data_IF_854553074607
#
_entry.id   IF_854553074607
#
_cell.length_a   1.000
_cell.length_b   1.000
_cell.length_c   1.000
_cell.angle_alpha   90.00
_cell.angle_beta   90.00
_cell.angle_gamma   90.00
#
_symmetry.space_group_name_H-M   'P 1'
#
loop_
_entity.id
_entity.type
_entity.pdbx_description
1 polymer ?
#
# COMPACT_ATOMS: atom_id res chain seq x y z
N UNK A 1 -9.29 17.85 -15.67
CA UNK A 1 -9.73 16.29 -14.89
C UNK A 1 -8.22 16.05 -14.64
N UNK A 2 -7.72 15.72 -13.39
CA UNK A 2 -6.70 15.00 -12.91
C UNK A 2 -6.53 13.20 -13.50
N UNK A 3 -5.52 13.00 -14.22
CA UNK A 3 -5.39 11.83 -14.70
C UNK A 3 -5.66 10.57 -13.61
N UNK A 4 -6.43 9.77 -14.28
CA UNK A 4 -6.68 8.04 -13.80
C UNK A 4 -5.15 7.62 -14.03
N UNK A 5 -4.49 6.48 -12.96
CA UNK A 5 -3.54 5.90 -12.86
C UNK A 5 -3.71 4.80 -12.58
N UNK A 6 -4.96 4.16 -11.35
CA UNK A 6 -5.63 3.34 -11.75
C UNK A 6 -7.10 3.25 -11.70
N UNK A 7 -7.40 2.11 -12.25
CA UNK A 7 -9.12 1.95 -12.66
C UNK A 7 -9.23 0.74 -11.93
N UNK A 8 -10.73 0.33 -12.11
CA UNK A 8 -11.33 -1.08 -11.27
C UNK A 8 -12.42 -0.73 -11.79
N UNK A 9 -13.46 -1.76 -12.49
CA UNK A 9 -14.49 -1.93 -12.83
C UNK A 9 -14.94 -3.30 -12.42
N UNK A 10 -15.93 -3.93 -11.85
CA UNK A 10 -16.66 -4.67 -11.57
C UNK A 10 -15.95 -5.69 -11.63
N UNK A 11 -14.79 -5.81 -10.31
CA UNK A 11 -13.74 -6.69 -9.75
C UNK A 11 -14.56 -8.08 -8.80
N UNK A 12 -14.48 -9.30 -9.29
CA UNK A 12 -14.69 -10.53 -8.70
C UNK A 12 -13.53 -11.02 -7.96
N UNK A 13 -13.40 -11.91 -7.20
CA UNK A 13 -12.46 -12.94 -6.73
C UNK A 13 -13.46 -14.01 -5.70
N UNK A 14 -13.18 -15.05 -6.50
CA UNK A 14 -13.44 -16.43 -5.22
C UNK A 14 -12.00 -17.24 -4.82
N UNK A 15 -12.21 -17.95 -3.67
CA UNK A 15 -11.87 -18.75 -3.55
C UNK A 15 -12.26 -20.27 -3.03
N UNK A 16 -12.23 -21.22 -3.65
CA UNK A 16 -12.98 -22.30 -3.59
C UNK A 16 -14.63 -21.40 -3.99
N UNK A 17 -15.40 -22.28 -2.58
CA UNK A 17 -17.08 -22.08 -2.46
C UNK A 17 -16.96 -20.41 -1.72
N UNK A 18 -16.06 -19.67 -1.09
CA UNK A 18 -15.89 -18.04 -0.85
C UNK A 18 -15.50 -16.89 -1.96
N UNK A 19 -16.73 -16.61 -1.96
CA UNK A 19 -16.46 -15.08 -2.71
C UNK A 19 -16.16 -13.79 -1.88
N UNK A 20 -14.85 -13.81 -2.24
CA UNK A 20 -14.07 -12.63 -1.20
C UNK A 20 -14.09 -11.22 -1.82
N UNK A 21 -14.35 -11.11 -3.42
CA UNK A 21 -14.60 -9.80 -3.64
C UNK A 21 -15.80 -10.23 -4.49
N UNK A 22 -16.40 -8.67 -4.73
CA UNK A 22 -18.10 -8.79 -5.45
C UNK A 22 -18.15 -7.67 -5.81
N UNK A 23 -17.74 -7.78 -6.80
CA UNK A 23 -17.99 -6.57 -8.13
C UNK A 23 -17.60 -4.78 -7.94
N UNK A 24 -16.47 -5.15 -6.81
CA UNK A 24 -15.37 -4.01 -6.06
C UNK A 24 -15.02 -3.29 -7.84
N UNK A 25 -15.47 -1.85 -7.78
CA UNK A 25 -15.17 -0.88 -8.55
C UNK A 25 -14.47 0.80 -8.02
N UNK A 26 -13.59 0.81 -8.41
CA UNK A 26 -13.24 2.26 -7.53
C UNK A 26 -11.64 2.75 -8.76
N UNK A 27 -11.39 3.74 -8.82
CA UNK A 27 -10.38 4.45 -9.38
C UNK A 27 -9.46 5.54 -8.50
N UNK A 28 -8.23 5.65 -8.78
CA UNK A 28 -7.24 6.26 -8.47
C UNK A 28 -6.45 7.31 -9.22
N UNK A 29 -6.55 8.88 -8.58
CA UNK A 29 -6.03 9.71 -9.84
C UNK A 29 -4.30 9.76 -9.27
N UNK A 30 -3.43 10.40 -10.51
CA UNK A 30 -2.20 11.36 -10.28
C UNK A 30 -2.35 11.63 -8.74
N UNK A 31 -1.40 11.31 -8.30
CA UNK A 31 -0.70 12.33 -6.89
C UNK A 31 -1.57 11.64 -6.20
N UNK A 32 -2.72 11.05 -5.86
CA UNK A 32 -3.96 10.55 -4.87
C UNK A 32 -3.46 9.65 -3.99
N UNK A 33 -4.07 9.71 -2.32
CA UNK A 33 -4.03 8.60 -1.40
C UNK A 33 -5.72 8.07 -1.41
N UNK A 34 -5.83 7.25 -1.27
CA UNK A 34 -6.89 6.54 -1.16
C UNK A 34 -6.73 5.16 0.25
N UNK A 35 -7.10 4.93 1.18
CA UNK A 35 -7.10 4.06 2.14
C UNK A 35 -8.51 3.53 2.10
N UNK A 36 -7.75 1.93 2.01
CA UNK A 36 -9.20 1.04 2.43
C UNK A 36 -9.21 0.60 3.93
N UNK A 37 -10.47 0.58 4.28
CA UNK A 37 -10.75 0.40 6.12
C UNK A 37 -11.79 -0.72 5.85
N UNK A 38 -12.15 -1.36 6.72
CA UNK A 38 -12.83 -2.55 7.01
C UNK A 38 -12.21 -3.79 8.14
N UNK A 39 -13.03 -4.32 8.31
CA UNK A 39 -12.75 -5.85 8.96
C UNK A 39 -11.67 -6.73 8.31
N UNK A 40 -11.44 -7.36 9.73
CA UNK A 40 -10.05 -8.38 8.80
C UNK A 40 -10.88 -9.34 8.35
N UNK A 41 -10.39 -10.09 6.55
CA UNK A 41 -10.94 -10.94 5.72
C UNK A 41 -11.98 -10.67 5.21
N UNK A 42 -11.74 -9.23 5.55
CA UNK A 42 -13.32 -8.58 3.67
C UNK A 42 -12.63 -8.46 2.77
N UNK A 43 -11.51 -8.74 1.82
CA UNK A 43 -10.92 -8.64 0.69
C UNK A 43 -9.95 -7.62 0.43
N UNK A 44 -9.46 -6.95 1.57
CA UNK A 44 -8.60 -5.56 1.43
C UNK A 44 -8.00 -5.99 0.32
N UNK A 45 -6.98 -6.98 1.36
CA UNK A 45 -5.64 -7.35 0.67
C UNK A 45 -5.63 -7.92 -0.76
N UNK A 46 -6.53 -9.48 -0.80
CA UNK A 46 -7.10 -9.76 -2.33
C UNK A 46 -7.26 -8.85 -3.18
N UNK A 47 -7.57 -7.14 -3.06
CA UNK A 47 -7.86 -5.96 -3.92
C UNK A 47 -6.05 -5.47 -4.18
N UNK A 48 -5.74 -5.09 -3.35
CA UNK A 48 -4.24 -5.30 -3.59
C UNK A 48 -3.61 -6.00 -4.66
N UNK A 49 -3.64 -7.58 -4.34
CA UNK A 49 -3.07 -8.77 -5.31
C UNK A 49 -3.59 -8.92 -6.25
N UNK A 50 -4.85 -8.56 -6.33
CA UNK A 50 -5.38 -8.79 -7.91
C UNK A 50 -4.56 -7.40 -8.67
N UNK A 51 -4.58 -6.23 -8.31
CA UNK A 51 -4.08 -5.35 -8.94
C UNK A 51 -2.78 -5.45 -9.58
N UNK A 52 -1.83 -6.27 -8.44
CA UNK A 52 0.03 -5.98 -8.60
C UNK A 52 -0.13 -8.14 -9.50
N UNK A 53 -1.64 -8.62 -10.10
CA UNK A 53 -1.60 -9.64 -10.64
C UNK A 53 -0.97 -10.86 -9.95
N UNK A 54 -0.79 -10.92 -8.37
CA UNK A 54 0.10 -11.82 -7.61
C UNK A 54 -1.39 -13.01 -7.32
N UNK A 55 -2.52 -12.78 -7.66
CA UNK A 55 -3.55 -13.80 -7.58
C UNK A 55 -4.26 -12.53 -9.04
N UNK A 56 -4.45 -13.38 -9.87
CA UNK A 56 -5.59 -12.77 -10.90
C UNK A 56 -7.43 -13.13 -10.52
N UNK A 57 -7.85 -11.83 -11.09
CA UNK A 57 -9.21 -12.24 -10.40
C UNK A 57 -10.20 -13.01 -11.62
N UNK A 58 -11.21 -13.35 -11.14
CA UNK A 58 -11.74 -14.39 -11.64
C UNK A 58 -12.88 -13.52 -12.68
N UNK A 59 -13.35 -12.29 -12.93
CA UNK A 59 -13.90 -11.40 -13.81
C UNK A 59 -13.85 -9.83 -13.05
N UNK A 60 -14.33 -9.21 -14.34
CA UNK A 60 -13.98 -7.98 -14.08
C UNK A 60 -12.59 -7.01 -14.88
N UNK A 61 -12.33 -5.81 -14.31
CA UNK A 61 -11.22 -5.43 -15.32
C UNK A 61 -10.01 -4.71 -14.75
N UNK A 62 -8.80 -3.94 -15.18
CA UNK A 62 -7.98 -2.99 -14.20
C UNK A 62 -7.23 -2.57 -15.36
N UNK A 63 -7.36 -1.15 -14.95
CA UNK A 63 -6.54 -0.38 -15.79
C UNK A 63 -5.01 0.40 -14.99
N UNK A 64 -4.22 0.32 -15.47
CA UNK A 64 -3.19 0.94 -15.13
C UNK A 64 -2.45 1.94 -16.36
N UNK A 65 -2.47 3.14 -15.60
CA UNK A 65 -2.28 4.28 -16.66
C UNK A 65 -2.73 4.52 -18.02
N UNK A 66 -4.11 3.94 -18.03
CA UNK A 66 -4.95 3.70 -19.30
C UNK A 66 -4.79 2.71 -19.81
N UNK A 67 -3.91 1.63 -19.61
CA UNK A 67 -3.26 0.20 -20.44
C UNK A 67 -4.48 -0.38 -19.20
N UNK A 68 -5.23 -1.68 -19.81
CA UNK A 68 -6.33 -2.75 -19.48
C UNK A 68 -4.94 -3.71 -19.69
N UNK A 69 -4.71 -3.85 -17.85
CA UNK A 69 -4.29 -5.68 -17.49
C UNK A 69 -5.34 -6.51 -17.36
N UNK A 70 -4.82 -7.19 -18.76
CA UNK A 70 -5.51 -8.65 -19.45
C UNK A 70 -4.63 -9.36 -19.40
N UNK A 71 -4.77 -10.91 -19.37
CA UNK A 71 -3.82 -12.26 -19.47
C UNK A 71 -3.05 -11.88 -19.94
N UNK A 72 -2.57 -11.16 -21.18
CA UNK A 72 -2.03 -11.06 -22.27
C UNK A 72 -1.01 -9.95 -22.14
N UNK A 73 -1.10 -9.20 -21.50
CA UNK A 73 -0.38 -8.09 -20.21
C UNK A 73 1.20 -8.80 -20.07
N UNK A 74 2.55 -8.23 -20.29
CA UNK A 74 3.50 -8.78 -19.70
C UNK A 74 3.32 -8.43 -18.20
N UNK A 75 2.71 -9.38 -17.26
CA UNK A 75 2.86 -8.98 -15.96
C UNK A 75 3.92 -8.62 -14.86
N UNK A 76 5.47 -8.89 -15.89
CA UNK A 76 6.76 -8.45 -15.04
C UNK A 76 6.70 -6.99 -15.56
N UNK A 77 5.70 -6.09 -16.64
CA UNK A 77 5.85 -4.63 -16.73
C UNK A 77 5.04 -4.07 -16.10
N UNK A 78 3.74 -4.94 -15.88
CA UNK A 78 2.98 -4.42 -15.11
C UNK A 78 3.55 -3.65 -13.66
N UNK A 79 4.36 -5.20 -13.02
CA UNK A 79 5.07 -4.73 -11.45
C UNK A 79 6.43 -4.32 -11.11
N UNK A 80 6.41 -3.95 -12.70
CA UNK A 80 7.98 -2.72 -12.72
C UNK A 80 7.02 -1.02 -12.24
N UNK A 81 5.57 -1.12 -13.08
CA UNK A 81 5.12 0.37 -12.49
C UNK A 81 4.74 0.26 -11.19
N UNK A 82 4.23 -0.49 -10.48
CA UNK A 82 3.67 -0.81 -9.75
C UNK A 82 4.73 -1.19 -8.03
N UNK A 83 4.54 -0.30 -7.47
CA UNK A 83 5.71 -0.92 -5.86
C UNK A 83 4.68 -1.50 -4.79
N UNK A 84 4.69 -2.40 -4.59
CA UNK A 84 4.04 -3.06 -2.99
C UNK A 84 5.05 -3.13 -2.29
N UNK A 85 4.38 -2.74 -1.03
CA UNK A 85 5.06 -2.61 0.57
C UNK A 85 4.34 -3.96 1.48
N UNK A 86 4.56 -5.13 1.48
CA UNK A 86 4.13 -6.55 2.09
C UNK A 86 4.07 -5.71 3.56
N UNK A 87 3.25 -6.47 4.42
CA UNK A 87 2.63 -6.67 5.77
C UNK A 87 3.77 -7.65 6.83
N UNK A 88 4.30 -8.47 6.10
CA UNK A 88 5.22 -8.87 6.78
C UNK A 88 7.28 -9.06 6.39
N UNK A 89 7.48 -6.99 5.96
CA UNK A 89 8.61 -6.31 5.48
C UNK A 89 9.19 -7.25 4.05
N UNK A 90 8.64 -8.49 3.80
CA UNK A 90 9.16 -9.12 2.15
C UNK A 90 10.50 -9.04 1.81
N UNK A 91 11.67 -8.70 2.58
CA UNK A 91 13.19 -8.70 2.69
C UNK A 91 14.09 -10.18 2.56
N UNK A 92 14.82 -9.99 1.56
CA UNK A 92 15.70 -11.28 1.34
C UNK A 92 16.78 -10.84 2.64
N UNK A 93 16.70 -12.29 3.34
CA UNK A 93 17.21 -12.31 4.38
C UNK A 93 18.90 -12.61 4.08
N UNK A 94 19.16 -12.68 3.07
CA UNK A 94 20.93 -13.21 2.42
C UNK A 94 21.49 -11.82 1.65
N UNK A 95 20.45 -10.85 1.92
CA UNK A 95 21.23 -9.48 1.48
C UNK A 95 20.75 -8.57 2.29
N UNK A 96 21.59 -7.56 2.23
CA UNK A 96 22.26 -6.31 3.32
C UNK A 96 21.13 -5.22 2.69
N UNK A 97 20.02 -4.02 3.69
CA UNK A 97 19.23 -3.07 3.47
C UNK A 97 19.67 -2.58 2.02
N UNK A 98 21.11 -2.17 1.56
CA UNK A 98 21.15 -1.71 0.70
C UNK A 98 21.16 -2.63 -0.85
N UNK A 99 21.26 -4.38 -0.42
CA UNK A 99 21.21 -5.12 -1.43
C UNK A 99 20.14 -5.66 -1.62
N UNK A 100 19.03 -5.44 -0.74
CA UNK A 100 17.16 -5.29 -0.39
C UNK A 100 16.57 -4.32 -1.85
N UNK A 101 17.35 -3.10 -1.85
CA UNK A 101 16.71 -2.16 -2.35
C UNK A 101 17.27 -2.11 -3.77
N UNK A 102 19.03 -2.52 -4.31
CA UNK A 102 19.08 -2.30 -5.30
C UNK A 102 18.94 -3.66 -5.92
N UNK A 103 17.99 -4.59 -5.54
CA UNK A 103 18.46 -6.08 -6.54
C UNK A 103 17.20 -5.87 -7.40
N UNK A 104 16.65 -4.95 -7.36
CA UNK A 104 15.40 -4.64 -8.51
C UNK A 104 15.96 -4.08 -9.52
N UNK A 105 16.68 -2.92 -9.18
CA UNK A 105 17.45 -2.17 -10.03
C UNK A 105 18.22 -2.60 -11.13
N UNK A 106 19.35 -3.69 -10.75
CA UNK A 106 20.45 -4.87 -11.90
C UNK A 106 19.46 -5.93 -12.42
N UNK A 107 18.74 -6.64 -11.80
CA UNK A 107 17.72 -7.79 -12.23
C UNK A 107 16.83 -7.75 -13.05
N UNK A 108 15.99 -6.49 -12.57
CA UNK A 108 14.62 -6.09 -13.29
C UNK A 108 15.32 -5.38 -14.69
N UNK A 109 15.52 -3.85 -13.94
CA UNK A 109 16.07 -2.72 -15.02
C UNK A 109 17.21 -2.65 -15.79
N UNK A 110 18.28 -3.92 -15.18
CA UNK A 110 19.47 -4.08 -15.90
C UNK A 110 20.60 -3.17 -15.54
N UNK A 111 20.13 -1.81 -14.87
CA UNK A 111 21.32 -0.80 -14.39
C UNK A 111 22.86 -1.28 -13.83
N UNK A 112 23.70 -0.85 -14.29
CA UNK A 112 25.22 -1.24 -13.96
C UNK A 112 24.57 -0.91 -11.88
N UNK A 113 26.12 -1.60 -11.78
CA UNK A 113 25.78 -1.98 -10.04
C UNK A 113 26.33 -0.55 -9.62
N UNK A 114 27.28 0.35 -10.25
CA UNK A 114 27.38 1.55 -9.60
C UNK A 114 26.13 2.56 -9.41
N UNK A 115 25.56 2.76 -10.76
CA UNK A 115 23.91 3.19 -10.83
C UNK A 115 23.52 2.77 -9.85
N UNK A 116 22.80 1.37 -9.80
CA UNK A 116 22.13 1.13 -8.78
C UNK A 116 22.19 1.15 -6.84
N UNK A 117 23.26 1.29 -6.89
CA UNK A 117 24.13 1.54 -5.87
C UNK A 117 23.60 3.36 -5.21
N UNK A 118 24.01 3.96 -6.30
CA UNK A 118 23.47 4.91 -6.30
C UNK A 118 22.52 5.77 -5.51
N UNK A 119 21.40 5.20 -6.59
CA UNK A 119 19.94 5.17 -6.37
C UNK A 119 19.30 4.74 -5.10
N UNK A 120 20.14 3.19 -4.65
CA UNK A 120 19.38 3.20 -3.54
C UNK A 120 20.00 3.17 -2.14
N UNK A 121 21.10 4.15 -2.11
CA UNK A 121 21.58 5.24 -1.18
C UNK A 121 20.88 6.20 -0.93
N UNK A 122 20.16 6.51 -2.26
CA UNK A 122 19.32 8.12 -2.25
C UNK A 122 17.84 7.42 -1.68
N UNK A 123 17.21 6.35 -1.96
CA UNK A 123 16.19 5.78 -1.41
C UNK A 123 16.27 5.36 -0.04
N UNK A 124 17.03 4.97 0.19
CA UNK A 124 17.19 4.55 1.95
C UNK A 124 17.82 6.00 2.90
N UNK A 125 17.93 7.13 2.12
CA UNK A 125 18.42 8.40 2.87
C UNK A 125 16.96 9.08 3.09
N UNK A 126 15.98 8.78 2.07
CA UNK A 126 14.69 9.26 1.84
C UNK A 126 13.62 8.28 3.27
N UNK A 127 14.45 7.30 3.73
CA UNK A 127 13.52 6.26 4.53
C UNK A 127 14.59 6.26 5.72
N UNK A 128 15.48 7.58 5.87
CA UNK A 128 16.62 7.59 7.01
C UNK A 128 17.06 6.60 7.25
N UNK A 129 17.74 5.87 6.26
CA UNK A 129 18.47 4.84 6.82
C UNK A 129 19.90 4.21 6.01
N UNK A 130 20.54 5.36 5.65
CA UNK A 130 21.74 5.43 5.21
C UNK A 130 22.67 4.53 6.56
N UNK A 131 22.26 4.85 7.51
CA UNK A 131 23.45 3.92 8.21
C UNK A 131 23.36 2.66 8.68
N UNK A 132 22.32 2.25 8.01
CA UNK A 132 22.13 1.05 7.99
C UNK A 132 22.15 -0.15 7.15
N UNK A 133 22.82 0.68 5.82
CA UNK A 133 23.11 0.29 4.48
C UNK A 133 23.51 -0.78 4.33
N UNK A 134 24.40 -0.93 5.26
CA UNK A 134 25.11 -2.48 5.60
C UNK A 134 24.85 -3.88 6.19
N UNK A 135 23.68 -3.38 7.18
CA UNK A 135 23.15 -4.15 7.74
C UNK A 135 21.95 -5.19 7.10
N UNK A 136 22.09 -6.72 7.39
CA UNK A 136 20.82 -7.43 7.62
C UNK A 136 19.90 -7.48 8.22
N UNK A 137 18.79 -8.12 7.59
CA UNK A 137 17.62 -7.47 8.16
C UNK A 137 17.60 -8.19 9.55
N UNK A 138 18.29 -9.40 9.64
CA UNK A 138 18.16 -9.98 11.00
C UNK A 138 18.72 -8.78 12.13
N UNK A 139 19.48 -7.55 11.95
CA UNK A 139 19.91 -6.59 12.44
C UNK A 139 18.94 -5.63 12.85
N UNK A 140 18.02 -5.43 12.11
CA UNK A 140 17.12 -4.23 11.80
C UNK A 140 16.00 -4.52 12.56
N UNK A 141 15.82 -3.23 13.22
CA UNK A 141 14.01 -3.13 13.86
C UNK A 141 13.13 -3.73 12.88
N UNK A 142 11.73 -3.75 13.59
CA UNK A 142 10.82 -4.11 12.63
C UNK A 142 10.08 -2.50 11.18
N UNK A 143 10.18 -1.60 12.41
CA UNK A 143 10.30 -0.12 11.24
C UNK A 143 11.42 -0.16 10.63
N UNK A 144 12.56 -0.25 11.08
CA UNK A 144 13.60 -0.69 9.77
C UNK A 144 13.50 -1.34 8.68
N UNK A 145 13.02 -2.66 9.03
CA UNK A 145 12.68 -3.63 8.31
C UNK A 145 11.72 -2.91 7.07
N UNK A 146 10.52 -2.70 7.51
CA UNK A 146 9.47 -1.97 6.89
C UNK A 146 10.23 -0.79 6.06
N UNK A 147 11.01 0.45 6.67
CA UNK A 147 11.34 1.33 5.98
C UNK A 147 11.89 1.39 4.61
N UNK A 148 13.16 -0.03 4.58
CA UNK A 148 13.66 -1.03 3.77
C UNK A 148 13.11 -1.47 2.12
N UNK A 149 11.65 -1.83 3.17
CA UNK A 149 10.88 -2.41 2.23
C UNK A 149 10.06 -1.06 1.53
N UNK A 150 9.86 0.19 1.86
CA UNK A 150 9.60 1.37 1.17
C UNK A 150 10.75 1.71 0.61
N UNK A 151 11.64 1.99 0.71
CA UNK A 151 13.06 2.48 -0.25
C UNK A 151 13.03 1.07 -1.38
N UNK A 152 12.91 0.04 -1.22
CA UNK A 152 13.02 -1.25 -2.34
C UNK A 152 11.87 -0.82 -3.20
N UNK A 153 10.53 -0.65 -2.62
CA UNK A 153 9.50 0.13 -3.17
C UNK A 153 9.56 1.70 -4.67
N UNK A 154 10.45 1.96 -3.81
CA UNK A 154 10.41 3.66 -4.35
C UNK A 154 12.01 3.23 -5.51
N UNK A 155 12.62 2.78 -4.99
CA UNK A 155 13.77 2.24 -6.15
C UNK A 155 13.34 2.15 -7.59
N UNK A 156 12.30 1.52 -7.62
CA UNK A 156 11.45 1.23 -8.75
C UNK A 156 10.82 2.34 -9.46
N UNK A 157 10.73 3.75 -9.11
CA UNK A 157 10.18 4.67 -9.61
C UNK A 157 8.58 4.08 -10.43
N UNK A 158 7.94 3.66 -9.36
CA UNK A 158 6.86 3.21 -9.73
C UNK A 158 5.78 4.27 -9.75
N UNK A 159 4.88 4.59 -10.90
CA UNK A 159 3.42 5.03 -10.80
C UNK A 159 2.52 5.04 -9.80
N UNK A 160 2.38 3.82 -9.28
CA UNK A 160 1.64 3.50 -7.74
C UNK A 160 2.15 2.62 -6.86
N UNK A 161 1.72 3.22 -5.39
CA UNK A 161 2.41 1.95 -4.31
C UNK A 161 1.36 1.39 -3.78
N UNK A 162 1.19 0.36 -3.27
CA UNK A 162 0.22 -0.38 -2.52
C UNK A 162 0.97 -0.91 -1.38
N UNK A 163 0.18 -0.61 -0.48
CA UNK A 163 0.88 -0.81 1.14
C UNK A 163 -0.32 -1.90 1.62
N UNK A 164 0.08 -3.00 2.07
CA UNK A 164 -0.71 -4.12 2.29
C UNK A 164 -0.49 -4.49 3.95
N UNK A 165 -1.53 -3.43 5.05
CA UNK A 165 -1.05 -3.57 6.46
C UNK A 165 0.09 -2.77 6.72
N UNK A 166 0.98 -1.92 6.49
CA UNK A 166 2.33 -1.74 6.65
C UNK A 166 2.78 -1.67 7.90
N UNK A 167 1.87 -1.25 9.01
CA UNK A 167 2.26 -1.50 10.30
C UNK A 167 1.88 -2.72 11.05
N UNK A 168 0.85 -3.25 10.56
CA UNK A 168 0.24 -4.20 11.64
C UNK A 168 1.35 -5.28 11.90
N UNK A 169 2.58 -5.79 11.31
CA UNK A 169 3.66 -6.65 12.18
C UNK A 169 4.64 -5.64 13.04
N UNK A 170 4.21 -4.37 13.40
CA UNK A 170 5.30 -3.68 13.94
C UNK A 170 4.75 -3.65 15.39
N UNK A 171 6.17 -3.09 16.57
CA UNK A 171 5.37 -2.80 18.24
C UNK A 171 4.82 -1.53 17.87
N UNK A 172 3.79 -0.80 19.17
CA UNK A 172 3.50 0.24 18.63
C UNK A 172 4.17 1.69 18.76
N UNK A 173 5.14 1.49 19.50
CA UNK A 173 6.65 2.52 19.24
C UNK A 173 7.25 2.79 17.97
N UNK A 174 7.15 1.75 17.09
CA UNK A 174 7.69 2.14 16.02
C UNK A 174 6.52 2.35 14.68
N UNK A 175 5.46 2.02 14.76
CA UNK A 175 4.28 2.27 13.99
C UNK A 175 4.64 3.85 13.71
N UNK A 176 4.75 5.06 14.23
CA UNK A 176 5.50 6.32 14.16
C UNK A 176 6.28 6.69 13.10
N UNK A 177 7.74 5.98 12.82
CA UNK A 177 8.77 5.97 12.32
C UNK A 177 8.10 5.75 10.82
N UNK A 178 6.93 4.70 10.29
CA UNK A 178 6.81 4.04 8.96
C UNK A 178 6.13 4.97 8.51
N UNK A 179 4.83 5.56 9.61
CA UNK A 179 3.62 6.44 8.75
C UNK A 179 4.10 7.76 8.42
N UNK A 180 5.37 8.18 9.43
CA UNK A 180 6.10 9.30 8.93
C UNK A 180 6.20 9.66 7.47
N UNK A 181 7.23 8.33 7.07
CA UNK A 181 7.56 8.29 5.93
C UNK A 181 6.52 8.09 4.44
N UNK A 182 5.43 7.27 5.30
CA UNK A 182 4.31 7.82 3.89
C UNK A 182 3.33 9.08 3.85
N UNK A 183 3.51 9.37 4.92
CA UNK A 183 2.91 11.06 5.18
C UNK A 183 4.04 11.74 4.36
N UNK A 184 4.85 11.49 3.95
CA UNK A 184 5.94 12.51 3.58
C UNK A 184 5.77 11.98 1.94
N UNK A 185 5.61 11.24 1.54
CA UNK A 185 5.41 10.59 0.53
C UNK A 185 3.88 10.94 -0.37
N UNK A 186 3.24 10.85 0.73
CA UNK A 186 2.15 11.60 -0.06
C UNK A 186 1.67 13.53 -0.26
N UNK A 187 2.42 13.72 0.66
CA UNK A 187 2.88 15.44 0.35
C UNK A 187 3.80 15.41 -0.91
N UNK A 188 4.71 14.53 -0.90
CA UNK A 188 5.46 14.48 -2.88
C UNK A 188 4.50 14.12 -3.72
N UNK A 189 2.89 14.06 -3.57
CA UNK A 189 2.34 13.69 -4.40
C UNK A 189 2.60 12.53 -5.04
N UNK A 190 2.98 11.49 -4.07
CA UNK A 190 2.91 9.97 -5.04
C UNK A 190 1.35 9.15 -5.01
N UNK A 191 1.09 8.87 -5.72
CA UNK A 191 0.05 7.75 -6.28
C UNK A 191 0.37 6.73 -5.26
N UNK A 192 -0.84 6.76 -3.91
CA UNK A 192 -0.94 5.85 -3.03
C UNK A 192 -2.39 4.74 -2.86
N UNK A 193 -2.30 3.67 -2.70
CA UNK A 193 -3.24 2.51 -2.01
C UNK A 193 -3.42 2.19 -1.31
N UNK A 194 -3.57 2.68 0.39
CA UNK A 194 -3.16 2.08 1.12
C UNK A 194 -4.29 1.37 1.94
N UNK A 195 -4.20 -0.16 2.35
CA UNK A 195 -4.77 -0.87 3.64
C UNK A 195 -4.28 -0.59 4.75
N UNK A 196 -5.33 0.22 6.00
CA UNK A 196 -4.65 0.44 6.76
C UNK A 196 -5.98 -0.05 7.70
N UNK A 197 -5.61 -0.15 9.12
CA UNK A 197 -6.49 0.22 10.53
C UNK A 197 -5.72 1.27 11.07
N UNK A 198 -4.90 1.68 10.94
CA UNK A 198 -3.95 3.37 11.48
C UNK A 198 -5.61 4.43 11.49
N UNK A 199 -6.20 4.88 11.76
CA UNK A 199 -7.58 5.79 11.48
C UNK A 199 -6.69 6.99 11.73
N UNK A 200 -5.44 7.40 12.38
CA UNK A 200 -5.10 8.67 12.54
C UNK A 200 -4.33 9.12 11.24
N UNK A 201 -3.45 7.66 10.64
CA UNK A 201 -3.43 8.24 9.40
C UNK A 201 -4.21 8.26 7.92
N UNK A 202 -5.36 7.10 8.19
CA UNK A 202 -5.88 7.30 7.26
C UNK A 202 -7.02 9.28 7.26
N UNK A 203 -6.88 9.45 8.53
CA UNK A 203 -7.92 10.65 8.48
C UNK A 203 -6.94 11.86 8.34
N UNK A 204 -5.88 11.51 7.93
CA UNK A 204 -4.45 13.00 7.83
C UNK A 204 -3.79 12.63 6.79
N UNK A 205 -3.87 11.77 5.77
CA UNK A 205 -3.08 11.87 4.65
C UNK A 205 -3.79 11.25 3.92
N UNK A 206 -5.23 10.96 3.98
CA UNK A 206 -5.87 10.57 2.65
C UNK A 206 -6.33 11.25 2.28
N UNK A 207 -6.58 11.24 0.95
CA UNK A 207 -7.88 12.02 0.29
C UNK A 207 -9.34 11.58 0.12
N UNK A 208 -9.31 10.54 0.37
CA UNK A 208 -10.45 9.78 0.18
C UNK A 208 -10.27 8.12 1.06
N UNK A 209 -11.30 7.83 1.81
CA UNK A 209 -11.20 6.75 2.56
C UNK A 209 -12.30 5.75 1.70
N UNK A 210 -11.80 4.40 1.70
CA UNK A 210 -13.12 3.33 1.00
C UNK A 210 -13.67 2.48 2.34
N UNK A 211 -14.51 2.47 3.15
CA UNK A 211 -15.02 1.20 4.01
C UNK A 211 -15.75 0.15 3.20
N UNK A 212 -14.51 -1.45 3.31
CA UNK A 212 -14.76 -2.28 2.83
C UNK A 212 -15.26 -3.48 3.63
N UNK A 213 -16.49 -3.72 3.41
CA UNK A 213 -17.11 -5.41 4.22
C UNK A 213 -17.99 -6.25 3.40
N UNK A 214 -17.54 -8.09 4.03
CA UNK A 214 -18.21 -8.73 3.31
C UNK A 214 -18.14 -8.82 1.58
N UNK A 215 -16.75 -8.17 1.22
CA UNK A 215 -16.18 -8.02 -0.05
C UNK A 215 -17.20 -7.08 -1.07
N UNK A 216 -17.82 -6.15 -0.30
CA UNK A 216 -18.42 -4.97 -1.32
C UNK A 216 -17.84 -3.41 -0.76
N UNK A 217 -17.70 -2.63 -1.58
CA UNK A 217 -17.37 -1.17 -0.55
C UNK A 217 -19.10 -0.85 -0.02
N UNK A 218 -18.66 0.09 1.39
CA UNK A 218 -20.16 -0.23 1.37
C UNK A 218 -20.19 1.42 1.40
N UNK A 219 -19.27 2.20 1.71
CA UNK A 219 -19.12 3.66 1.61
C UNK A 219 -17.73 4.21 1.05
N UNK A 220 -17.49 4.85 0.58
CA UNK A 220 -16.42 5.97 -0.04
C UNK A 220 -16.86 7.62 -0.06
N UNK A 221 -15.43 8.29 0.13
CA UNK A 221 -15.79 9.53 0.38
C UNK A 221 -14.12 10.13 1.25
N UNK A 222 -14.46 11.54 0.99
CA UNK A 222 -13.65 12.39 1.99
C UNK A 222 -13.31 11.81 3.21
N UNK A 223 -11.98 11.64 4.24
CA UNK A 223 -12.24 11.57 5.77
C UNK A 223 -13.00 12.16 6.54
N UNK A 224 -13.02 13.41 6.23
CA UNK A 224 -13.45 14.39 7.05
C UNK A 224 -15.70 13.56 7.32
N UNK A 225 -16.21 13.08 6.15
CA UNK A 225 -17.37 13.08 5.64
C UNK A 225 -17.60 11.61 6.41
N UNK A 226 -16.46 10.61 6.15
CA UNK A 226 -16.64 9.07 6.94
C UNK A 226 -16.67 9.23 8.60
N UNK A 227 -15.69 9.93 9.30
CA UNK A 227 -15.60 10.27 10.76
C UNK A 227 -16.88 11.32 11.20
N UNK A 228 -17.08 12.07 10.49
CA UNK A 228 -18.28 12.72 11.37
C UNK A 228 -19.33 13.06 10.99
N UNK A 229 -19.81 12.54 9.69
CA UNK A 229 -20.94 12.49 8.87
C UNK A 229 -21.33 11.22 8.16
N UNK A 230 -20.54 9.73 8.62
CA UNK A 230 -20.93 8.92 7.59
C UNK A 230 -22.23 8.66 7.26
N UNK A 231 -22.78 8.67 5.85
CA UNK A 231 -24.16 8.33 5.18
C UNK A 231 -24.56 6.81 5.18
N UNK A 232 -23.79 6.27 5.31
CA UNK A 232 -24.05 4.98 5.80
C UNK A 232 -24.18 4.32 7.33
N UNK A 233 -25.48 3.73 8.22
CA UNK A 233 -25.18 3.61 9.35
C UNK A 233 -24.07 2.78 10.09
N UNK A 234 -24.08 1.19 9.01
CA UNK A 234 -22.71 0.48 9.24
C UNK A 234 -21.22 0.82 9.53
N UNK A 235 -20.98 2.08 7.91
CA UNK A 235 -19.66 2.64 8.75
C UNK A 235 -19.49 3.68 9.40
N UNK A 236 -20.47 4.46 10.39
CA UNK A 236 -20.32 4.84 11.61
C UNK A 236 -20.69 4.27 12.80
N UNK A 237 -21.20 2.86 12.66
CA UNK A 237 -20.66 1.28 13.69
C UNK A 237 -19.58 1.30 13.59
N UNK A 238 -18.92 1.17 12.71
CA UNK A 238 -17.55 0.56 12.75
C UNK A 238 -16.41 1.33 12.95
N UNK A 239 -16.21 2.36 12.28
CA UNK A 239 -15.50 3.85 12.54
C UNK A 239 -15.69 3.85 14.45
N UNK A 240 -16.77 4.54 14.95
CA UNK A 240 -17.18 4.21 16.70
C UNK A 240 -16.65 3.07 16.99
N UNK A 241 -16.60 2.01 16.64
CA UNK A 241 -16.14 0.74 17.73
C UNK A 241 -14.14 0.70 17.59
N UNK A 242 -13.99 1.22 16.39
CA UNK A 242 -12.20 1.91 16.40
C UNK A 242 -11.50 2.66 17.05
N UNK A 243 -12.82 3.64 17.11
CA UNK A 243 -12.30 5.01 18.38
C UNK A 243 -12.38 4.63 19.29
N UNK A 244 -13.47 3.43 20.07
CA UNK A 244 -13.46 3.34 21.52
C UNK A 244 -12.34 2.47 21.76
N UNK A 245 -11.95 2.03 20.60
CA UNK A 245 -10.62 0.69 21.32
C UNK A 245 -9.35 1.15 21.31
N UNK A 246 -9.28 2.60 20.07
CA UNK A 246 -8.09 3.19 19.87
C UNK A 246 -7.68 4.31 20.02
N UNK A 247 -8.96 5.32 20.46
CA UNK A 247 -9.33 6.56 20.94
C UNK A 247 -8.83 6.95 22.31
N UNK A 248 -8.59 5.77 23.26
CA UNK A 248 -7.85 6.19 24.81
C UNK A 248 -6.53 6.95 24.71
N UNK A 249 -5.63 6.60 23.65
CA UNK A 249 -4.70 6.83 23.65
C UNK A 249 -3.98 8.45 23.67
N UNK A 250 -4.87 9.12 23.21
CA UNK A 250 -4.20 10.46 22.62
C UNK A 250 -4.14 12.15 23.63
N UNK A 251 -4.65 11.42 24.54
CA UNK A 251 -4.91 12.17 25.98
C UNK A 251 -3.80 12.05 27.13
N UNK A 252 -3.11 12.08 27.01
CA UNK A 252 -1.85 12.14 28.21
C UNK A 252 -0.65 12.75 27.98
#
# INVERSE_FOLDING_TARGET
>A
MSKKILKIKDLYKRFGDNEVLRGISLALNEGETKVIIGPSGTGKSTILNCINMLIPPDSGQIWLDGEEITDHVNVKEIRQEIGYVFQDFGLFNHLTALGNVRIGLIRVKKMSKEKANQLAYEELERVGLVDFADSYPAQLSGGQKQRVGIARALAMQPKLILFDEPTSALDPELIGEVLTVMKDLAQEGMTMLVVSHEMGFAKSVSDEIIFMEHGNIVEEGPPQQLFENPQVERTGEFLFKLTELYGEGENS
#
